data_IF_761217449901
#
_entry.id   IF_761217449901
#
_cell.length_a   1.000
_cell.length_b   1.000
_cell.length_c   1.000
_cell.angle_alpha   90.00
_cell.angle_beta   90.00
_cell.angle_gamma   90.00
#
_symmetry.space_group_name_H-M   'P 1'
#
loop_
_entity.id
_entity.type
_entity.pdbx_description
1 polymer ?
#
# COMPACT_ATOMS: atom_id res chain seq x y z
N UNK A 1 -1.52 -23.07 -17.07
CA UNK A 1 -1.17 -23.29 -15.63
C UNK A 1 -2.13 -23.23 -14.68
N UNK A 2 -1.83 -21.62 -14.82
CA UNK A 2 -2.65 -20.41 -13.57
C UNK A 2 -4.30 -20.15 -13.96
N UNK A 3 -4.57 -20.89 -15.00
CA UNK A 3 -6.14 -20.47 -15.27
C UNK A 3 -6.80 -21.84 -15.83
N UNK A 4 -5.54 -23.00 -14.76
CA UNK A 4 -6.62 -24.47 -15.03
C UNK A 4 -7.49 -24.41 -14.11
N UNK A 5 -9.40 -24.47 -14.50
CA UNK A 5 -10.07 -24.65 -14.39
C UNK A 5 -10.16 -26.07 -13.27
N UNK A 6 -9.79 -27.44 -13.86
CA UNK A 6 -9.38 -28.60 -12.73
C UNK A 6 -8.51 -28.41 -11.87
N UNK A 7 -7.20 -27.61 -11.46
CA UNK A 7 -6.49 -27.25 -10.60
C UNK A 7 -7.52 -26.19 -9.71
N UNK A 8 -7.85 -25.39 -10.20
CA UNK A 8 -9.11 -24.20 -9.28
C UNK A 8 -9.89 -25.29 -8.53
N UNK A 9 -10.78 -25.96 -9.10
CA UNK A 9 -12.13 -26.94 -8.77
C UNK A 9 -11.26 -27.81 -7.66
N UNK A 10 -10.50 -28.62 -8.04
CA UNK A 10 -9.50 -29.41 -6.72
C UNK A 10 -9.24 -28.71 -5.27
N UNK A 11 -8.35 -27.40 -5.67
CA UNK A 11 -8.36 -26.36 -4.53
C UNK A 11 -9.30 -26.01 -3.79
N UNK A 12 -10.39 -25.45 -4.25
CA UNK A 12 -11.62 -25.50 -3.84
C UNK A 12 -12.07 -26.44 -2.67
N UNK A 13 -12.27 -27.66 -3.48
CA UNK A 13 -12.01 -28.63 -2.67
C UNK A 13 -12.06 -29.24 -1.31
N UNK A 14 -10.24 -29.24 -1.16
CA UNK A 14 -10.04 -28.99 -0.49
C UNK A 14 -9.55 -27.76 0.48
N UNK A 15 -10.47 -25.96 0.43
CA UNK A 15 -10.62 -25.38 1.19
C UNK A 15 -11.64 -25.99 1.98
N UNK A 16 -13.15 -26.61 1.35
CA UNK A 16 -14.15 -26.92 1.80
C UNK A 16 -13.96 -28.32 2.55
N UNK A 17 -13.00 -29.14 2.53
CA UNK A 17 -13.03 -29.85 3.50
C UNK A 17 -12.30 -29.41 4.94
N UNK A 18 -11.73 -28.31 4.51
CA UNK A 18 -11.08 -27.97 5.59
C UNK A 18 -11.57 -26.59 6.47
N UNK A 19 -12.23 -26.29 5.93
CA UNK A 19 -13.39 -25.00 6.33
C UNK A 19 -13.82 -25.43 7.61
N UNK A 20 -13.68 -24.07 8.67
CA UNK A 20 -14.41 -24.63 10.07
C UNK A 20 -15.44 -24.30 9.82
N UNK A 21 -16.51 -24.95 10.93
CA UNK A 21 -17.54 -24.57 11.46
C UNK A 21 -18.07 -23.15 11.69
N UNK A 22 -16.99 -22.38 12.51
CA UNK A 22 -16.91 -21.07 12.85
C UNK A 22 -16.11 -20.29 11.70
N UNK A 23 -16.93 -18.63 11.50
CA UNK A 23 -16.34 -17.32 11.07
C UNK A 23 -14.68 -17.67 11.27
N UNK A 24 -13.87 -17.08 10.45
CA UNK A 24 -12.49 -16.91 9.89
C UNK A 24 -11.72 -16.05 9.46
N UNK A 25 -11.51 -15.28 9.45
CA UNK A 25 -10.41 -14.07 8.48
C UNK A 25 -9.40 -13.92 8.36
N UNK A 26 -9.41 -13.85 6.99
CA UNK A 26 -8.00 -14.11 6.36
C UNK A 26 -7.73 -12.26 5.94
N UNK A 27 -6.41 -11.89 6.07
CA UNK A 27 -6.40 -10.40 5.81
C UNK A 27 -5.13 -10.40 4.81
N UNK A 28 -5.09 -10.13 3.40
CA UNK A 28 -4.04 -9.63 2.60
C UNK A 28 -3.98 -8.37 3.04
N UNK A 29 -2.72 -7.87 2.55
CA UNK A 29 -2.21 -6.58 2.75
C UNK A 29 -1.55 -6.19 1.31
N UNK A 30 -2.54 -6.06 0.33
CA UNK A 30 -1.54 -5.84 -0.94
C UNK A 30 -2.97 -5.28 -1.91
N UNK A 31 -2.59 -4.48 -2.77
CA UNK A 31 -4.10 -3.85 -3.56
C UNK A 31 -4.06 -4.58 -4.79
N UNK A 32 -2.97 -5.11 -5.05
CA UNK A 32 -3.11 -6.54 -6.27
C UNK A 32 -3.58 -7.67 -6.28
N UNK A 33 -3.46 -8.06 -4.53
CA UNK A 33 -4.31 -9.23 -4.35
C UNK A 33 -5.58 -8.90 -4.19
N UNK A 34 -5.84 -7.36 -3.45
CA UNK A 34 -7.37 -7.55 -3.83
C UNK A 34 -7.69 -7.19 -5.19
N UNK A 35 -6.99 -6.58 -6.24
CA UNK A 35 -7.39 -6.67 -7.47
C UNK A 35 -7.92 -7.82 -8.21
N UNK A 36 -6.68 -8.93 -7.62
CA UNK A 36 -7.35 -9.93 -8.21
C UNK A 36 -8.16 -11.06 -7.53
N UNK A 37 -8.44 -11.21 -6.22
CA UNK A 37 -9.85 -11.83 -5.81
C UNK A 37 -10.90 -11.13 -5.83
N UNK A 38 -11.05 -9.95 -6.31
CA UNK A 38 -12.28 -9.48 -6.84
C UNK A 38 -12.36 -9.78 -8.16
N UNK A 39 -11.46 -9.31 -9.29
CA UNK A 39 -11.52 -9.47 -10.66
C UNK A 39 -11.96 -11.37 -10.71
N UNK A 40 -11.42 -12.25 -10.22
CA UNK A 40 -12.05 -13.53 -10.08
C UNK A 40 -13.19 -14.02 -9.47
N UNK A 41 -13.18 -12.92 -8.76
CA UNK A 41 -14.66 -13.69 -8.04
C UNK A 41 -14.50 -14.46 -6.66
N UNK A 42 -13.09 -14.31 -6.24
CA UNK A 42 -12.87 -15.34 -5.23
C UNK A 42 -13.43 -16.04 -4.22
N UNK A 43 -13.58 -14.77 -3.38
CA UNK A 43 -15.08 -14.27 -1.94
C UNK A 43 -16.04 -15.47 -2.21
N UNK A 44 -16.69 -15.47 -3.34
CA UNK A 44 -17.92 -16.22 -4.01
C UNK A 44 -17.36 -17.37 -4.27
N UNK A 45 -16.30 -18.05 -3.93
CA UNK A 45 -16.31 -19.12 -4.19
C UNK A 45 -15.82 -20.01 -2.91
N UNK A 46 -15.53 -19.58 -2.27
CA UNK A 46 -15.15 -19.74 -0.64
C UNK A 46 -16.70 -19.81 0.57
N UNK A 47 -16.14 -20.76 0.80
CA UNK A 47 -17.33 -21.53 2.04
C UNK A 47 -17.75 -20.22 2.71
N UNK A 48 -18.77 -20.05 3.34
CA UNK A 48 -19.35 -18.60 4.09
C UNK A 48 -18.60 -18.42 5.50
N UNK A 49 -18.33 -19.46 5.64
CA UNK A 49 -17.63 -19.15 7.42
C UNK A 49 -16.05 -18.97 7.24
N UNK A 50 -15.68 -18.79 5.46
CA UNK A 50 -14.15 -17.78 4.98
C UNK A 50 -14.38 -16.84 4.56
N UNK A 51 -14.13 -15.43 5.29
CA UNK A 51 -13.43 -14.07 5.08
C UNK A 51 -12.73 -14.09 4.45
N UNK A 52 -12.98 -13.11 3.30
CA UNK A 52 -11.30 -12.58 2.77
C UNK A 52 -10.93 -11.07 2.88
N UNK A 53 -10.70 -10.22 3.69
CA UNK A 53 -10.40 -9.07 4.08
C UNK A 53 -9.52 -7.91 3.65
N UNK A 54 -9.41 -6.80 3.58
CA UNK A 54 -7.97 -6.04 3.09
C UNK A 54 -7.49 -5.44 3.63
N UNK A 55 -6.31 -5.53 4.38
CA UNK A 55 -5.78 -4.45 4.86
C UNK A 55 -5.39 -3.38 4.27
N UNK A 56 -4.04 -3.21 5.23
CA UNK A 56 -3.84 -1.14 4.60
C UNK A 56 -2.79 -1.70 3.31
N UNK A 57 -2.97 -2.23 2.38
CA UNK A 57 -2.20 -2.68 1.21
C UNK A 57 -2.03 -1.71 0.17
N UNK A 58 -2.63 -0.73 0.02
CA UNK A 58 -2.49 0.67 -0.75
C UNK A 58 -1.66 1.66 -0.67
N UNK A 59 -0.50 1.62 -1.22
CA UNK A 59 0.51 3.14 -1.16
C UNK A 59 -0.09 4.09 -0.78
N UNK A 60 -0.95 4.32 -1.70
CA UNK A 60 -1.91 5.73 -2.60
C UNK A 60 -2.39 6.20 -0.88
N UNK A 61 -3.55 5.33 -0.40
CA UNK A 61 -4.13 5.48 0.07
C UNK A 61 -4.15 5.42 1.85
N UNK A 62 -3.05 5.29 2.14
CA UNK A 62 -2.42 5.44 3.20
C UNK A 62 -1.43 6.74 3.70
N UNK A 63 -1.10 7.36 2.54
CA UNK A 63 -0.67 8.64 2.93
C UNK A 63 -1.25 9.41 3.67
N UNK A 64 -1.03 9.99 4.59
CA UNK A 64 -1.82 11.06 5.15
C UNK A 64 -1.66 12.53 4.38
N UNK A 65 -2.99 12.92 4.57
CA UNK A 65 -3.67 14.13 4.25
C UNK A 65 -2.61 15.50 4.71
N UNK A 66 -1.98 15.18 5.24
CA UNK A 66 -0.60 15.98 5.81
C UNK A 66 0.34 16.17 4.75
N UNK A 67 1.00 15.05 4.32
CA UNK A 67 1.58 14.77 3.51
C UNK A 67 1.29 15.45 1.59
N UNK A 68 -0.46 15.34 1.58
CA UNK A 68 -0.39 16.15 0.49
C UNK A 68 -0.68 17.11 0.33
N UNK A 69 -1.12 17.49 1.60
CA UNK A 69 -1.32 19.30 2.00
C UNK A 69 -0.15 19.84 1.91
N UNK A 70 1.41 18.76 2.31
CA UNK A 70 2.36 19.80 2.09
C UNK A 70 3.22 19.84 0.40
N UNK A 71 2.67 18.25 -0.55
CA UNK A 71 2.99 18.15 -1.68
C UNK A 71 2.27 19.43 -2.31
N UNK A 72 0.79 20.10 -1.95
CA UNK A 72 0.07 21.16 -2.70
C UNK A 72 0.36 22.43 -2.21
N UNK A 73 1.40 22.60 -0.93
CA UNK A 73 1.61 23.68 -0.76
C UNK A 73 3.02 23.78 -1.71
N UNK A 74 3.86 22.89 -2.09
CA UNK A 74 5.39 22.76 -2.66
C UNK A 74 5.15 23.27 -4.01
N UNK A 75 3.43 22.68 -4.85
CA UNK A 75 3.47 23.05 -5.78
C UNK A 75 3.02 25.01 -6.31
N UNK A 76 1.71 25.04 -5.13
CA UNK A 76 1.43 26.23 -5.19
C UNK A 76 2.55 27.76 -5.13
N UNK A 77 3.63 27.12 -4.53
CA UNK A 77 4.63 27.81 -3.68
C UNK A 77 5.73 28.13 -5.23
N UNK A 78 5.23 27.73 -6.67
CA UNK A 78 6.17 27.94 -7.73
C UNK A 78 6.99 26.83 -7.49
N UNK A 79 7.50 25.76 -7.53
CA UNK A 79 8.06 24.26 -7.15
C UNK A 79 7.50 23.47 -8.19
N UNK A 80 8.15 22.70 -8.81
CA UNK A 80 7.61 21.67 -9.89
C UNK A 80 7.51 20.31 -8.86
N UNK A 81 5.97 19.86 -8.46
CA UNK A 81 5.58 18.42 -8.08
C UNK A 81 5.95 17.63 -8.92
N UNK A 82 6.03 16.62 -8.89
CA UNK A 82 6.24 15.35 -9.82
C UNK A 82 6.23 14.30 -9.03
N UNK A 83 4.76 13.34 -8.99
CA UNK A 83 4.40 12.37 -8.62
C UNK A 83 4.09 11.23 -9.69
N UNK A 84 3.79 10.05 -9.13
CA UNK A 84 3.09 8.98 -10.10
C UNK A 84 1.49 9.46 -10.21
N UNK A 85 0.61 8.84 -11.14
CA UNK A 85 -0.42 9.48 -11.75
C UNK A 85 -1.76 9.11 -10.90
N UNK A 86 -1.59 8.61 -9.98
CA UNK A 86 -2.78 7.73 -9.08
C UNK A 86 -3.01 8.81 -7.34
N UNK A 87 -1.40 9.55 -7.36
CA UNK A 87 -1.52 10.13 -6.53
C UNK A 87 -2.49 11.78 -6.58
N UNK A 88 -2.11 12.02 -8.05
CA UNK A 88 -2.85 13.47 -8.68
C UNK A 88 -4.23 13.54 -8.12
N UNK A 89 -5.08 12.40 -8.03
CA UNK A 89 -6.57 13.08 -7.54
C UNK A 89 -7.05 12.26 -6.29
N UNK A 90 -5.74 12.49 -5.28
CA UNK A 90 -5.45 11.81 -3.75
C UNK A 90 -6.19 13.62 -3.03
N UNK A 91 -7.58 13.83 -2.43
CA UNK A 91 -7.84 14.55 -1.46
C UNK A 91 -6.91 14.60 -0.72
N UNK A 92 -6.24 16.13 -0.24
CA UNK A 92 -5.82 16.53 0.88
C UNK A 92 -6.61 16.77 2.09
N UNK A 93 -6.46 17.84 3.13
CA UNK A 93 -7.58 18.54 3.53
C UNK A 93 -8.61 19.45 2.68
N UNK A 94 -7.94 20.19 1.74
CA UNK A 94 -8.67 21.19 1.18
C UNK A 94 -8.97 21.08 -0.17
N UNK A 95 -8.52 20.16 -1.15
CA UNK A 95 -7.79 19.87 -2.16
C UNK A 95 -6.78 18.60 -2.71
N UNK A 96 -6.93 18.75 -3.75
CA UNK A 96 -5.88 17.79 -4.19
C UNK A 96 -4.89 18.14 -5.14
N UNK A 97 -3.71 17.46 -5.79
CA UNK A 97 -2.78 17.59 -6.50
C UNK A 97 -3.60 18.29 -8.23
N UNK A 98 -4.65 17.56 -8.56
CA UNK A 98 -5.21 17.98 -9.66
C UNK A 98 -6.02 19.21 -9.64
N UNK A 99 -6.72 19.35 -8.54
CA UNK A 99 -6.97 21.26 -8.03
C UNK A 99 -6.25 22.27 -8.05
N UNK A 100 -4.77 21.75 -7.31
CA UNK A 100 -3.90 22.59 -7.32
C UNK A 100 -2.96 23.09 -8.54
N UNK A 101 -3.15 21.87 -9.60
CA UNK A 101 -2.53 22.24 -10.92
C UNK A 101 -3.67 22.86 -11.72
N UNK A 102 -5.07 22.86 -11.74
CA UNK A 102 -6.05 23.91 -12.08
C UNK A 102 -6.07 25.05 -11.37
N UNK A 103 -5.29 25.48 -10.60
CA UNK A 103 -5.25 26.89 -9.81
C UNK A 103 -3.96 27.59 -10.06
N UNK A 104 -2.94 26.95 -10.57
CA UNK A 104 -1.75 27.56 -11.41
C UNK A 104 -0.29 26.56 -10.59
N UNK A 105 -0.36 25.51 -10.10
CA UNK A 105 0.56 25.16 -9.75
C UNK A 105 1.32 24.02 -10.71
N UNK A 106 2.32 24.08 -10.37
CA UNK A 106 3.09 22.91 -11.43
C UNK A 106 2.80 21.62 -10.81
N UNK A 107 2.28 20.48 -11.32
CA UNK A 107 2.31 19.54 -11.13
C UNK A 107 1.99 18.33 -12.32
N UNK A 108 3.02 17.35 -12.25
CA UNK A 108 3.49 16.81 -13.59
C UNK A 108 3.02 14.97 -12.89
N UNK A 109 2.92 14.21 -13.81
CA UNK A 109 2.60 12.80 -13.78
C UNK A 109 4.06 11.85 -14.61
N UNK A 110 4.44 10.89 -13.36
CA UNK A 110 5.78 10.28 -13.99
C UNK A 110 5.24 8.38 -13.52
N UNK A 111 6.02 7.88 -14.65
CA UNK A 111 6.18 6.90 -14.06
C UNK A 111 7.36 5.50 -13.42
N UNK A 112 8.08 6.99 -13.31
CA UNK A 112 9.46 6.35 -12.21
C UNK A 112 10.04 7.48 -11.87
N UNK A 113 11.04 7.62 -10.97
CA UNK A 113 11.51 8.42 -10.18
C UNK A 113 12.42 8.85 -11.11
N UNK A 114 13.41 8.16 -11.92
CA UNK A 114 14.33 8.29 -12.88
C UNK A 114 13.48 9.09 -14.46
N UNK A 115 12.51 9.35 -14.38
CA UNK A 115 11.57 10.50 -15.28
C UNK A 115 12.10 11.74 -14.62
N UNK A 116 12.00 11.95 -13.01
CA UNK A 116 11.68 12.91 -12.54
C UNK A 116 13.13 13.69 -12.57
N UNK A 117 14.45 12.85 -12.33
CA UNK A 117 15.81 13.15 -12.65
C UNK A 117 15.84 13.82 -14.07
N UNK A 118 15.41 13.30 -15.20
CA UNK A 118 15.77 13.47 -16.41
C UNK A 118 14.81 14.90 -16.34
N UNK A 119 14.00 14.89 -15.97
CA UNK A 119 12.94 16.44 -16.16
C UNK A 119 13.59 17.54 -15.16
N UNK A 120 14.32 16.99 -13.93
CA UNK A 120 15.55 18.22 -13.82
C UNK A 120 16.66 18.56 -14.23
N UNK A 121 17.30 17.54 -15.08
CA UNK A 121 18.06 18.12 -15.89
C UNK A 121 17.94 18.84 -17.04
N UNK A 122 16.70 18.30 -17.66
CA UNK A 122 16.17 19.29 -18.50
C UNK A 122 15.51 20.65 -18.47
N UNK A 123 15.45 20.99 -17.00
CA UNK A 123 14.74 22.37 -16.68
C UNK A 123 15.78 22.86 -15.72
N UNK A 124 16.59 23.17 -16.04
CA UNK A 124 17.75 23.68 -14.71
C UNK A 124 17.15 24.79 -14.16
N UNK A 125 16.35 25.56 -14.63
CA UNK A 125 15.76 27.13 -14.07
C UNK A 125 14.62 26.58 -13.07
N UNK A 126 14.06 24.99 -12.93
CA UNK A 126 12.89 25.38 -11.71
C UNK A 126 13.23 24.02 -10.85
N UNK A 127 13.02 24.05 -9.62
CA UNK A 127 13.43 23.27 -8.81
C UNK A 127 12.11 22.33 -8.45
N UNK A 128 12.52 20.66 -8.82
CA UNK A 128 11.56 19.86 -9.04
C UNK A 128 11.39 18.76 -7.39
N UNK A 129 9.97 18.31 -7.02
CA UNK A 129 10.00 17.64 -5.97
C UNK A 129 9.61 16.77 -6.19
N UNK A 130 10.34 15.55 -6.28
CA UNK A 130 9.84 13.65 -6.67
C UNK A 130 8.56 13.83 -5.06
N UNK A 131 7.01 13.23 -5.34
CA UNK A 131 6.79 12.88 -4.34
C UNK A 131 6.55 11.42 -4.16
N UNK A 132 7.52 11.02 -3.21
CA UNK A 132 8.03 9.74 -3.01
C UNK A 132 7.15 8.98 -2.38
N UNK A 133 6.24 8.41 -2.67
CA UNK A 133 5.44 7.59 -2.38
C UNK A 133 5.16 6.38 -2.36
N UNK A 134 4.66 4.92 -1.61
CA UNK A 134 5.15 3.47 -1.79
C UNK A 134 5.60 2.77 -0.83
N UNK A 135 5.52 1.11 -1.03
CA UNK A 135 6.07 0.38 0.33
C UNK A 135 7.72 0.18 -0.58
N UNK A 136 7.99 -1.03 -0.02
CA UNK A 136 9.18 -1.49 0.22
C UNK A 136 9.55 -1.68 -1.35
N UNK A 137 8.76 -2.34 -1.80
CA UNK A 137 8.71 -2.10 -3.29
C UNK A 137 9.16 -0.82 -4.62
N UNK A 138 9.14 -0.24 -3.80
CA UNK A 138 9.37 1.59 -4.84
C UNK A 138 10.12 2.07 -4.12
N UNK A 139 10.66 2.05 -2.59
CA UNK A 139 11.46 2.95 -1.97
C UNK A 139 12.84 2.72 -2.73
N UNK A 140 13.47 1.39 -2.73
CA UNK A 140 14.49 1.18 -3.02
C UNK A 140 15.12 1.45 -5.04
N UNK A 141 14.05 2.51 -5.49
CA UNK A 141 14.48 3.02 -6.67
C UNK A 141 14.81 4.35 -6.46
N UNK A 142 13.96 5.14 -5.33
CA UNK A 142 14.23 6.43 -4.57
C UNK A 142 15.66 6.42 -4.11
N UNK A 143 15.77 5.35 -3.39
CA UNK A 143 17.74 5.09 -2.49
C UNK A 143 18.88 5.21 -3.46
N UNK A 144 18.04 4.29 -4.97
CA UNK A 144 19.18 4.55 -6.18
C UNK A 144 19.56 5.84 -6.54
N UNK A 145 18.49 6.49 -6.52
CA UNK A 145 18.62 7.50 -7.44
C UNK A 145 19.32 8.82 -6.34
N UNK A 146 19.02 8.79 -5.33
CA UNK A 146 19.93 9.37 -4.61
C UNK A 146 20.94 9.26 -3.78
N UNK A 147 21.49 7.81 -3.70
CA UNK A 147 23.22 7.46 -4.01
C UNK A 147 23.88 7.91 -5.25
N UNK A 148 23.05 7.45 -6.30
CA UNK A 148 23.60 8.24 -8.10
C UNK A 148 23.95 10.08 -7.57
N UNK A 149 23.36 10.96 -6.79
CA UNK A 149 23.74 12.18 -6.67
C UNK A 149 22.87 13.14 -7.71
N UNK A 150 21.18 13.03 -7.95
CA UNK A 150 20.74 13.63 -8.79
C UNK A 150 21.15 14.99 -8.59
N UNK A 151 20.87 15.68 -9.82
CA UNK A 151 20.49 17.19 -9.90
C UNK A 151 20.22 17.92 -8.47
N UNK A 152 20.47 19.02 -8.38
CA UNK A 152 20.73 19.69 -7.00
C UNK A 152 19.11 20.48 -6.84
N UNK A 153 18.56 20.50 -8.48
CA UNK A 153 17.54 21.39 -8.16
C UNK A 153 16.30 20.35 -8.18
N UNK A 154 16.59 18.75 -7.78
CA UNK A 154 15.65 17.58 -7.10
C UNK A 154 15.98 17.67 -5.85
N UNK A 155 14.60 17.67 -5.41
CA UNK A 155 14.49 16.89 -4.25
C UNK A 155 13.50 16.05 -3.92
N UNK A 156 13.34 15.01 -2.40
CA UNK A 156 12.29 14.35 -2.32
C UNK A 156 11.52 15.07 -1.10
N UNK A 157 10.12 14.68 -1.78
CA UNK A 157 9.07 14.21 -0.18
C UNK A 157 9.05 13.19 0.51
N UNK A 158 10.17 12.59 1.02
CA UNK A 158 9.65 10.93 1.53
C UNK A 158 8.63 10.99 2.40
N UNK A 159 7.94 9.90 1.66
CA UNK A 159 6.59 9.12 2.08
C UNK A 159 6.47 8.06 2.28
N UNK A 160 7.38 6.67 2.04
CA UNK A 160 7.39 5.54 1.85
C UNK A 160 6.63 4.94 3.44
N UNK A 161 6.25 3.78 3.14
CA UNK A 161 6.18 2.77 4.36
C UNK A 161 6.29 1.54 4.31
N UNK A 162 6.20 0.83 5.30
CA UNK A 162 6.61 -0.45 5.78
C UNK A 162 5.62 -1.24 6.13
N UNK A 163 5.09 -2.25 5.50
CA UNK A 163 4.20 -3.72 5.59
C UNK A 163 4.39 -3.73 6.93
N UNK A 164 5.51 -4.74 7.14
CA UNK A 164 5.38 -5.41 8.35
C UNK A 164 4.99 -4.93 9.86
N UNK A 165 5.55 -3.34 10.02
CA UNK A 165 4.91 -2.86 11.10
C UNK A 165 3.54 -2.45 10.64
N UNK A 166 2.50 -2.36 9.43
CA UNK A 166 1.39 -2.09 9.55
C UNK A 166 0.56 -3.29 9.54
N UNK A 167 1.62 -4.39 9.78
CA UNK A 167 0.26 -5.98 10.04
C UNK A 167 0.29 -6.31 11.21
N UNK A 168 1.73 -5.30 12.06
CA UNK A 168 1.54 -5.59 13.66
C UNK A 168 0.88 -4.81 14.50
N UNK A 169 0.54 -3.52 13.93
CA UNK A 169 -1.12 -2.55 14.36
C UNK A 169 -1.76 -3.18 13.42
N UNK A 170 -2.67 -3.95 12.93
CA UNK A 170 -3.39 -4.48 12.89
C UNK A 170 -3.72 -5.30 13.90
N UNK A 171 -2.80 -6.03 14.69
CA UNK A 171 -3.08 -6.96 15.54
C UNK A 171 -3.42 -6.52 17.18
N UNK A 172 -3.09 -5.00 16.98
CA UNK A 172 -3.09 -4.25 18.08
C UNK A 172 -4.46 -3.40 18.02
N UNK A 173 -5.55 -3.70 16.83
CA UNK A 173 -6.40 -2.84 16.82
C UNK A 173 -8.16 -3.77 17.45
N UNK A 174 -8.75 -3.24 18.77
CA UNK A 174 -9.71 -4.01 19.05
C UNK A 174 -10.88 -4.16 18.07
N UNK A 175 -11.65 -4.90 18.35
CA UNK A 175 -12.96 -5.57 17.36
C UNK A 175 -12.35 -5.73 15.65
N UNK A 176 -11.03 -6.56 15.60
CA UNK A 176 -10.46 -6.73 14.19
C UNK A 176 -10.00 -8.42 14.78
N UNK A 177 -11.44 -9.58 14.24
CA UNK A 177 -11.00 -10.49 14.29
C UNK A 177 -9.64 -10.76 12.59
N UNK A 178 -8.58 -11.11 12.87
CA UNK A 178 -7.72 -11.73 12.10
C UNK A 178 -7.34 -13.36 12.45
N UNK A 179 -7.79 -14.20 11.36
CA UNK A 179 -6.88 -15.19 11.51
C UNK A 179 -5.66 -15.64 11.07
N UNK A 180 -5.52 -15.10 10.11
CA UNK A 180 -4.24 -15.33 9.68
C UNK A 180 -3.66 -14.07 8.39
N UNK A 181 -2.74 -14.20 7.69
CA UNK A 181 -2.33 -13.12 6.60
C UNK A 181 -1.76 -13.88 5.68
N UNK A 182 -1.83 -12.95 3.93
CA UNK A 182 -1.89 -13.11 2.60
C UNK A 182 -0.69 -12.08 2.51
N UNK A 183 0.62 -12.44 3.04
CA UNK A 183 1.75 -11.43 2.76
C UNK A 183 1.81 -11.05 1.11
N UNK A 184 2.10 -9.44 0.94
CA UNK A 184 2.09 -9.25 -0.45
C UNK A 184 3.17 -9.60 -0.92
N UNK A 185 3.36 -10.37 -2.01
CA UNK A 185 4.27 -11.54 -2.52
C UNK A 185 5.51 -10.20 -3.35
N UNK A 186 5.44 -9.23 -4.04
CA UNK A 186 6.34 -8.17 -4.27
C UNK A 186 7.10 -7.38 -3.38
N UNK A 187 6.48 -7.57 -1.93
CA UNK A 187 7.47 -6.66 -1.33
C UNK A 187 7.99 -7.86 -0.63
N UNK A 188 7.91 -8.98 -0.82
CA UNK A 188 8.64 -10.20 0.28
C UNK A 188 9.55 -10.34 -0.71
N UNK A 189 9.52 -10.04 -2.32
CA UNK A 189 10.28 -10.49 -2.84
C UNK A 189 11.57 -9.30 -3.02
N UNK A 190 11.27 -7.66 -2.32
CA UNK A 190 12.03 -7.11 -1.36
C UNK A 190 13.17 -7.49 -0.47
N UNK A 191 11.72 -7.43 1.02
CA UNK A 191 12.39 -7.98 2.32
C UNK A 191 12.65 -9.22 2.77
N UNK A 192 12.49 -10.22 1.82
CA UNK A 192 12.38 -11.77 1.80
C UNK A 192 11.47 -11.73 2.37
N UNK A 193 10.75 -13.20 2.54
CA UNK A 193 9.72 -14.02 2.93
C UNK A 193 10.43 -13.94 4.63
N UNK A 194 11.80 -14.14 5.09
CA UNK A 194 11.50 -14.22 6.41
C UNK A 194 11.49 -12.85 7.11
N UNK A 195 10.80 -11.50 6.12
CA UNK A 195 10.65 -10.34 7.05
C UNK A 195 9.37 -10.70 7.49
N UNK A 196 8.54 -11.90 7.41
CA UNK A 196 7.27 -11.79 8.47
C UNK A 196 7.53 -12.89 9.13
N UNK A 197 8.43 -13.46 9.00
CA UNK A 197 8.47 -14.69 10.67
C UNK A 197 8.10 -14.20 11.71
N UNK A 198 7.69 -12.97 12.11
CA UNK A 198 7.64 -12.60 13.53
C UNK A 198 6.39 -12.89 13.30
N UNK A 199 5.64 -13.15 12.75
CA UNK A 199 3.68 -13.31 12.66
C UNK A 199 3.40 -14.54 13.59
N UNK A 200 4.26 -15.49 12.85
CA UNK A 200 3.58 -17.22 13.23
C UNK A 200 4.33 -17.50 15.04
N UNK A 201 5.92 -16.82 14.47
CA UNK A 201 6.85 -16.95 15.47
C UNK A 201 6.23 -16.11 17.04
N UNK A 202 6.12 -15.00 17.18
CA UNK A 202 5.74 -14.24 18.33
C UNK A 202 4.09 -14.11 18.68
N UNK A 203 3.87 -14.07 17.64
CA UNK A 203 1.84 -13.68 17.00
C UNK A 203 1.15 -15.22 17.33
N UNK A 204 1.89 -16.43 16.66
CA UNK A 204 1.01 -17.70 16.46
C UNK A 204 0.12 -16.89 15.52
N UNK A 205 0.45 -16.19 14.45
CA UNK A 205 -0.46 -15.99 14.01
C UNK A 205 0.01 -16.46 11.93
N UNK A 206 -1.23 -17.51 11.58
CA UNK A 206 -1.25 -18.12 10.84
C UNK A 206 -0.64 -17.50 9.23
N UNK A 207 0.27 -17.22 8.60
CA UNK A 207 1.21 -16.08 8.07
C UNK A 207 1.50 -17.20 6.39
N UNK A 208 1.11 -16.48 5.34
CA UNK A 208 1.84 -17.27 4.09
C UNK A 208 1.57 -15.86 2.84
N UNK A 209 3.20 -16.17 2.47
CA UNK A 209 3.89 -15.31 1.23
C UNK A 209 2.66 -15.63 0.07
N UNK A 210 2.13 -15.06 -1.03
CA UNK A 210 1.62 -15.37 -1.72
C UNK A 210 1.96 -14.58 -3.39
N UNK A 211 2.04 -15.29 -4.71
CA UNK A 211 1.43 -14.61 -5.67
C UNK A 211 0.30 -13.82 -5.81
N UNK A 212 0.12 -13.37 -7.48
CA UNK A 212 -1.32 -12.69 -7.68
C UNK A 212 -1.90 -13.12 -8.52
N UNK A 213 -1.71 -14.68 -9.18
CA UNK A 213 -2.68 -15.28 -9.98
C UNK A 213 -3.89 -15.90 -8.61
N UNK A 214 -4.86 -16.31 -9.54
CA UNK A 214 -6.46 -16.94 -8.74
C UNK A 214 -5.89 -17.79 -7.97
N UNK A 215 -4.98 -19.18 -8.65
CA UNK A 215 -4.18 -19.92 -7.79
C UNK A 215 -3.58 -19.49 -7.00
N UNK A 216 -2.89 -18.72 -6.76
CA UNK A 216 -1.93 -18.51 -5.60
C UNK A 216 -2.34 -18.15 -4.74
N UNK A 217 -3.50 -17.03 -4.74
CA UNK A 217 -4.21 -16.78 -3.63
C UNK A 217 -5.07 -18.19 -3.02
N UNK A 218 -6.01 -18.58 -3.89
CA UNK A 218 -6.74 -19.89 -3.36
C UNK A 218 -5.84 -20.42 -2.77
N UNK A 219 -4.04 -20.79 -2.91
CA UNK A 219 -3.42 -21.82 -2.28
C UNK A 219 -2.99 -21.12 -0.99
N UNK A 220 -2.88 -20.12 -0.99
CA UNK A 220 -2.58 -19.16 0.41
C UNK A 220 -3.62 -19.77 1.32
N UNK A 221 -5.06 -19.56 1.26
CA UNK A 221 -6.12 -19.42 1.92
C UNK A 221 -5.98 -21.26 2.40
N UNK A 222 -5.61 -21.82 1.42
CA UNK A 222 -5.83 -23.72 1.80
C UNK A 222 -4.72 -23.81 2.67
N UNK A 223 -3.36 -22.97 2.51
CA UNK A 223 -2.22 -23.24 4.01
C UNK A 223 -2.71 -22.82 4.24
N UNK A 224 -3.11 -21.48 4.86
CA UNK A 224 -3.20 -21.17 6.17
C UNK A 224 -4.38 -21.85 7.23
N UNK A 225 -5.66 -22.19 6.48
CA UNK A 225 -6.62 -23.21 6.86
C UNK A 225 -5.65 -24.77 7.41
N UNK A 226 -4.46 -24.95 6.63
CA UNK A 226 -3.66 -26.14 7.36
C UNK A 226 -2.67 -25.76 8.41
N UNK A 227 -2.68 -24.56 8.64
CA UNK A 227 -2.20 -23.65 10.06
C UNK A 227 -2.64 -23.29 11.33
N UNK A 228 -3.69 -23.35 10.79
CA UNK A 228 -4.93 -22.88 12.22
C UNK A 228 -4.98 -24.29 12.49
N UNK A 229 -5.17 -25.77 12.28
CA UNK A 229 -4.62 -27.19 12.30
C UNK A 229 -3.74 -27.77 12.60
N UNK A 230 -2.42 -27.18 12.47
CA UNK A 230 -1.37 -28.00 12.26
C UNK A 230 -0.09 -27.26 13.07
N UNK A 231 -0.57 -26.16 13.31
CA UNK A 231 0.02 -24.75 13.99
C UNK A 231 0.79 -23.69 12.98
N UNK A 232 0.40 -22.39 13.31
CA UNK A 232 1.15 -21.67 12.71
C UNK A 232 2.62 -21.42 11.94
N UNK A 233 2.58 -21.03 10.91
CA UNK A 233 3.99 -20.71 10.41
C UNK A 233 3.99 -19.84 9.43
N UNK A 234 5.31 -19.87 8.90
CA UNK A 234 5.75 -19.14 7.77
C UNK A 234 5.63 -19.82 6.52
N UNK A 235 4.60 -19.67 5.52
CA UNK A 235 4.73 -20.52 4.11
C UNK A 235 4.95 -19.35 3.41
N UNK A 236 5.95 -20.08 2.27
CA UNK A 236 6.22 -19.05 1.21
C UNK A 236 5.67 -20.22 -0.37
N UNK A 237 4.29 -19.64 -0.40
CA UNK A 237 3.85 -19.46 -1.62
C UNK A 237 4.54 -19.27 -3.09
N UNK A 238 4.80 -18.42 -2.95
CA UNK A 238 5.52 -17.68 -3.81
C UNK A 238 7.11 -17.67 -4.42
N UNK A 239 7.58 -19.07 -4.06
CA UNK A 239 8.98 -19.39 -4.01
C UNK A 239 9.06 -18.98 -5.40
N UNK A 240 8.66 -19.06 -6.06
CA UNK A 240 9.29 -18.66 -7.85
C UNK A 240 9.58 -17.24 -8.20
N UNK A 241 9.33 -16.52 -7.13
CA UNK A 241 9.66 -15.12 -7.09
C UNK A 241 9.89 -14.49 -5.64
N UNK A 242 10.14 -15.47 -4.59
CA UNK A 242 10.68 -14.77 -3.59
C UNK A 242 11.32 -16.09 -2.59
N UNK A 243 12.48 -15.22 -2.50
CA UNK A 243 13.81 -16.13 -1.32
C UNK A 243 13.02 -15.99 -0.01
N UNK A 244 14.19 -16.52 0.96
CA UNK A 244 14.11 -16.20 1.94
C UNK A 244 14.80 -14.87 2.63
N UNK A 245 15.45 -14.69 2.23
CA UNK A 245 16.42 -13.16 2.64
C UNK A 245 15.54 -12.10 1.45
N UNK A 246 15.06 -12.10 0.21
CA UNK A 246 14.60 -11.36 -0.59
C UNK A 246 15.91 -10.66 -1.58
N UNK A 247 15.95 -9.47 -2.09
CA UNK A 247 16.75 -9.01 -3.09
C UNK A 247 17.65 -8.36 -1.90
N UNK A 248 18.69 -8.26 -1.25
CA UNK A 248 19.72 -8.25 -0.53
C UNK A 248 20.31 -6.74 -1.10
N UNK A 249 20.36 -6.49 -2.39
CA UNK A 249 20.80 -5.41 -2.97
C UNK A 249 20.21 -4.20 -3.00
N UNK A 250 19.04 -4.61 -3.26
CA UNK A 250 17.50 -3.13 -2.36
C UNK A 250 17.38 -2.69 -0.91
N UNK A 251 17.44 -3.72 -0.19
CA UNK A 251 17.79 -3.90 1.19
C UNK A 251 18.74 -3.12 1.48
N UNK A 252 19.97 -3.52 0.87
CA UNK A 252 21.14 -2.40 1.48
C UNK A 252 20.97 -0.78 0.85
N UNK A 253 20.40 -0.90 -0.20
CA UNK A 253 20.68 0.52 -0.92
C UNK A 253 19.53 1.43 0.05
N UNK A 254 18.39 0.67 0.94
CA UNK A 254 17.52 1.40 1.39
C UNK A 254 18.46 1.60 2.91
N UNK A 255 18.73 0.71 3.10
CA UNK A 255 19.49 0.55 4.88
C UNK A 255 20.85 1.36 4.70
N UNK A 256 21.16 2.23 3.63
CA UNK A 256 21.89 3.53 3.49
C UNK A 256 21.67 4.55 3.36
N UNK A 257 20.43 4.77 3.20
CA UNK A 257 19.82 6.00 2.30
C UNK A 257 18.46 6.45 3.58
N UNK A 258 17.87 5.51 4.00
CA UNK A 258 16.81 5.53 4.94
C UNK A 258 17.35 5.21 6.37
N UNK A 259 16.93 5.89 7.32
CA UNK A 259 16.39 5.70 8.62
C UNK A 259 14.94 5.02 8.55
N UNK A 260 14.37 4.34 9.49
CA UNK A 260 13.52 3.60 9.67
C UNK A 260 12.88 4.79 11.04
N UNK A 261 11.60 5.38 11.05
CA UNK A 261 10.64 6.12 12.23
C UNK A 261 9.36 5.76 11.84
N UNK A 262 8.73 6.29 13.13
CA UNK A 262 7.55 6.11 13.21
C UNK A 262 6.93 7.05 12.39
N UNK A 263 5.87 7.14 12.23
CA UNK A 263 4.64 7.86 11.15
C UNK A 263 3.34 7.99 11.13
N UNK A 264 3.04 8.42 10.00
CA UNK A 264 1.60 8.43 10.39
C UNK A 264 1.05 7.46 9.25
N UNK A 265 -0.23 6.79 9.47
CA UNK A 265 -0.96 6.25 8.28
C UNK A 265 -2.16 6.75 8.03
N UNK A 266 -2.64 7.48 7.28
CA UNK A 266 -4.26 7.52 7.35
C UNK A 266 -5.37 7.03 7.62
N UNK A 267 -5.96 7.46 8.41
CA UNK A 267 -6.98 6.52 8.81
C UNK A 267 -6.45 5.58 10.16
N UNK A 268 -5.09 5.29 10.43
CA UNK A 268 -4.72 4.37 11.42
C UNK A 268 -4.25 4.98 12.14
N UNK A 269 -3.39 6.02 12.25
CA UNK A 269 -2.92 7.08 12.81
C UNK A 269 -1.26 6.98 12.90
N UNK A 270 -0.42 6.99 13.86
CA UNK A 270 0.91 6.82 14.14
C UNK A 270 1.20 5.67 14.07
N UNK A 271 2.11 4.89 13.26
CA UNK A 271 2.37 3.11 13.27
C UNK A 271 4.19 3.48 13.72
N UNK A 272 4.86 3.31 15.13
CA UNK A 272 5.90 3.14 14.97
C UNK A 272 6.55 1.79 14.34
N UNK A 273 7.75 2.91 14.21
CA UNK A 273 9.16 1.82 12.79
C UNK A 273 8.23 1.68 11.68
N UNK A 274 7.72 2.44 11.11
CA UNK A 274 6.64 2.27 9.69
C UNK A 274 6.92 2.89 8.63
N UNK A 275 7.87 4.27 8.85
CA UNK A 275 8.16 4.89 7.88
C UNK A 275 9.34 5.08 7.21
N UNK A 276 9.94 5.35 6.36
CA UNK A 276 11.35 5.81 6.04
C UNK A 276 11.06 7.13 5.91
N UNK A 277 12.73 7.68 6.59
CA UNK A 277 13.14 9.13 6.97
C UNK A 277 14.46 9.13 5.55
N UNK A 278 14.37 10.15 5.20
CA UNK A 278 16.10 10.55 4.47
C UNK A 278 16.79 10.30 6.04
N UNK A 279 18.20 9.72 5.34
CA UNK A 279 19.27 10.07 6.94
C UNK A 279 20.03 11.96 6.56
N UNK A 280 20.31 11.58 7.57
CA UNK A 280 20.78 13.60 7.59
C UNK A 280 22.18 13.85 6.92
N UNK A 281 22.96 12.43 6.45
CA UNK A 281 24.17 12.50 5.59
C UNK A 281 23.18 13.32 3.66
N UNK A 282 22.13 13.00 3.59
CA UNK A 282 21.28 13.29 2.63
C UNK A 282 20.36 14.57 2.53
N UNK A 283 20.39 14.89 3.61
CA UNK A 283 19.74 16.54 3.89
C UNK A 283 19.48 17.25 2.80
N UNK A 284 20.81 17.69 1.88
CA UNK A 284 20.53 17.93 0.54
C UNK A 284 19.60 17.80 -0.57
N UNK A 285 19.15 16.57 0.05
CA UNK A 285 17.73 15.90 -0.78
C UNK A 285 15.97 15.83 0.35
N UNK A 286 16.66 16.33 0.73
CA UNK A 286 14.94 16.53 1.48
C UNK A 286 14.47 18.03 1.43
N UNK A 287 13.27 17.96 0.97
CA UNK A 287 12.46 18.63 0.45
C UNK A 287 11.92 19.63 2.10
N UNK A 288 11.61 18.52 3.03
CA UNK A 288 10.92 19.38 4.55
C UNK A 288 12.38 20.30 5.15
N UNK A 289 13.68 19.80 4.86
CA UNK A 289 14.71 20.32 5.65
C UNK A 289 14.77 21.76 4.61
N UNK A 290 14.97 21.58 3.26
CA UNK A 290 14.88 22.69 2.41
C UNK A 290 13.80 24.03 2.39
N UNK A 291 13.11 24.14 2.57
CA UNK A 291 11.74 24.90 2.61
C UNK A 291 10.84 24.39 4.09
N UNK A 292 10.53 25.74 4.58
CA UNK A 292 10.06 26.26 5.57
C UNK A 292 8.62 25.76 5.05
N UNK A 293 7.87 24.56 5.20
CA UNK A 293 7.16 24.21 4.90
C UNK A 293 5.63 24.84 5.94
N UNK A 294 4.41 25.30 5.69
CA UNK A 294 3.70 25.78 6.48
C UNK A 294 2.09 25.65 6.12
N UNK A 295 1.44 24.49 6.67
CA UNK A 295 0.19 24.03 6.39
C UNK A 295 -0.38 24.28 7.54
N UNK A 296 -1.86 24.45 7.34
CA UNK A 296 -2.94 24.36 8.53
C UNK A 296 -3.24 23.09 9.12
N UNK A 297 -4.31 23.49 9.59
CA UNK A 297 -4.58 21.99 10.58
C UNK A 297 -5.44 20.91 9.27
N UNK A 298 -4.52 19.78 9.77
CA UNK A 298 -5.15 18.52 9.04
C UNK A 298 -6.01 17.87 8.91
N UNK A 299 -6.82 17.27 8.09
CA UNK A 299 -8.07 16.05 8.02
C UNK A 299 -7.66 14.95 7.09
N UNK A 300 -7.28 13.74 8.00
CA UNK A 300 -7.42 12.40 7.10
C UNK A 300 -8.56 12.37 6.68
N UNK A 301 -9.76 12.24 7.68
CA UNK A 301 -10.58 11.45 6.65
C UNK A 301 -12.03 12.67 6.62
N UNK A 302 -12.43 12.32 5.26
CA UNK A 302 -12.98 13.50 4.78
C UNK A 302 -14.69 12.81 5.78
N UNK A 303 -15.43 14.02 5.91
CA UNK A 303 -16.50 13.68 6.63
C UNK A 303 -17.72 13.05 6.16
N UNK A 304 -18.33 11.91 6.62
CA UNK A 304 -19.08 10.36 6.28
C UNK A 304 -17.83 9.25 5.61
N UNK A 305 -16.94 9.57 5.18
CA UNK A 305 -16.06 8.76 4.70
C UNK A 305 -15.53 7.56 5.53
N UNK A 306 -15.97 6.33 5.03
CA UNK A 306 -15.72 5.21 6.03
C UNK A 306 -14.15 4.82 5.74
N UNK A 307 -13.24 5.20 4.71
CA UNK A 307 -12.04 4.84 4.19
C UNK A 307 -10.92 4.10 5.38
N UNK A 308 -10.60 4.64 6.64
CA UNK A 308 -10.06 4.16 7.79
C UNK A 308 -10.78 3.15 8.33
N UNK A 309 -11.91 2.60 8.06
CA UNK A 309 -12.58 1.34 8.35
C UNK A 309 -12.47 0.54 7.43
N UNK A 310 -12.26 0.78 5.88
CA UNK A 310 -12.60 -0.41 5.34
C UNK A 310 -10.84 -0.87 5.09
N UNK A 311 -9.87 0.18 4.82
CA UNK A 311 -8.47 -0.30 5.30
C UNK A 311 -7.96 -1.19 5.69
N UNK A 312 -8.53 -1.41 7.21
CA UNK A 312 -8.23 -1.81 8.44
C UNK A 312 -8.91 -3.28 8.12
N UNK A 313 -9.89 -3.51 6.98
CA UNK A 313 -10.90 -4.60 7.17
C UNK A 313 -11.81 -5.23 8.13
N UNK A 314 -12.60 -4.30 8.88
CA UNK A 314 -13.28 -3.81 9.65
C UNK A 314 -14.93 -3.76 8.77
N UNK A 315 -15.20 -3.08 7.64
CA UNK A 315 -16.07 -2.76 6.78
C UNK A 315 -15.75 -3.28 5.32
N UNK A 316 -16.47 -3.39 4.63
CA UNK A 316 -16.68 -3.71 3.11
C UNK A 316 -16.98 -2.32 2.76
N UNK A 317 -16.67 -2.18 1.26
CA UNK A 317 -17.00 -0.65 0.59
C UNK A 317 -18.71 -0.49 0.11
N UNK A 318 -19.38 -1.53 0.54
CA UNK A 318 -20.65 -0.86 0.35
C UNK A 318 -21.36 -0.91 1.89
N UNK A 319 -20.49 -1.01 2.50
CA UNK A 319 -21.40 -0.64 3.83
C UNK A 319 -20.78 0.82 3.80
N UNK A 320 -19.77 1.56 3.46
CA UNK A 320 -19.59 2.96 3.50
C UNK A 320 -20.71 4.09 2.95
N UNK A 321 -21.52 4.70 3.90
CA UNK A 321 -22.70 5.74 3.04
C UNK A 321 -22.56 6.38 1.89
N UNK A 322 -21.22 6.52 1.58
CA UNK A 322 -21.20 7.47 0.20
C UNK A 322 -20.59 6.50 -0.85
N UNK A 323 -20.27 5.19 -0.51
CA UNK A 323 -19.91 4.35 -1.56
C UNK A 323 -20.57 4.13 -2.78
N UNK A 324 -20.31 4.75 -4.22
CA UNK A 324 -20.77 4.82 -5.14
C UNK A 324 -22.12 5.60 -5.27
N UNK A 325 -22.17 6.70 -4.18
CA UNK A 325 -23.03 7.95 -3.84
C UNK A 325 -22.76 9.03 -4.44
N UNK A 326 -22.46 9.97 -3.45
CA UNK A 326 -21.43 11.08 -3.58
C UNK A 326 -19.72 10.74 -3.49
N UNK A 327 -19.60 9.35 -3.50
CA UNK A 327 -17.94 9.39 -3.84
C UNK A 327 -17.94 8.02 -4.97
N UNK A 328 -17.43 8.51 -6.08
CA UNK A 328 -17.27 7.60 -7.26
C UNK A 328 -15.98 7.98 -7.97
N UNK A 329 -15.12 6.46 -8.78
CA UNK A 329 -14.23 6.95 -9.45
C UNK A 329 -13.75 8.55 -10.13
N UNK A 330 -14.86 9.26 -10.64
CA UNK A 330 -15.09 10.12 -11.16
C UNK A 330 -14.84 11.16 -10.02
N UNK A 331 -15.21 11.27 -8.88
CA UNK A 331 -15.68 12.35 -7.60
C UNK A 331 -14.82 11.67 -6.42
N UNK A 332 -13.93 11.33 -6.26
CA UNK A 332 -13.25 10.41 -5.13
C UNK A 332 -13.70 10.97 -3.84
N UNK A 333 -14.16 10.98 -3.07
CA UNK A 333 -13.97 11.89 -1.86
C UNK A 333 -13.16 11.18 -0.73
N UNK A 334 -12.23 9.88 -1.04
CA UNK A 334 -11.86 9.52 -0.31
C UNK A 334 -10.67 8.77 -0.57
N UNK A 335 -9.09 8.39 -0.44
CA UNK A 335 -8.22 7.75 -1.24
C UNK A 335 -8.54 6.58 -1.84
N UNK A 336 -9.31 5.72 -0.98
CA UNK A 336 -9.46 4.60 -1.26
C UNK A 336 -10.06 4.54 -2.67
N UNK A 337 -11.00 5.18 -3.15
CA UNK A 337 -11.69 5.00 -4.41
C UNK A 337 -10.65 6.08 -5.40
N UNK A 338 -9.48 6.54 -5.31
CA UNK A 338 -8.52 7.41 -6.25
C UNK A 338 -8.18 6.22 -6.79
N UNK A 339 -7.38 5.63 -5.95
CA UNK A 339 -6.13 4.55 -6.01
C UNK A 339 -6.47 3.14 -7.47
N UNK A 340 -6.09 2.90 -7.78
CA UNK A 340 -6.03 1.56 -8.86
C UNK A 340 -6.18 0.14 -7.60
N UNK A 341 -5.46 0.55 -6.44
CA UNK A 341 -5.22 -0.85 -5.63
C UNK A 341 -5.80 -0.28 -4.68
N UNK A 342 -6.99 0.97 -4.44
CA UNK A 342 -7.55 1.29 -3.54
C UNK A 342 -9.16 -0.03 -3.51
N UNK A 343 -9.42 -0.23 -2.38
CA UNK A 343 -10.13 -1.33 -1.94
C UNK A 343 -11.49 -1.10 -2.78
N UNK A 344 -11.85 0.46 -2.56
CA UNK A 344 -13.68 1.31 -2.90
C UNK A 344 -13.01 1.14 -4.46
N UNK A 345 -12.53 1.50 -5.21
CA UNK A 345 -12.18 1.77 -6.22
C UNK A 345 -11.99 0.12 -7.32
N UNK A 346 -11.02 -0.62 -6.34
CA UNK A 346 -11.36 -2.15 -7.25
C UNK A 346 -12.77 -2.75 -7.01
N UNK A 347 -13.88 -2.80 -6.27
CA UNK A 347 -15.22 -3.44 -5.99
C UNK A 347 -15.42 -2.57 -6.58
N UNK A 348 -15.53 -0.80 -7.16
CA UNK A 348 -16.38 -0.16 -8.00
C UNK A 348 -16.78 -0.48 -9.01
N UNK A 349 -15.54 -1.18 -9.63
CA UNK A 349 -14.75 -1.56 -11.43
C UNK A 349 -15.88 -2.89 -12.00
N UNK A 350 -16.40 -3.28 -10.83
CA UNK A 350 -16.40 -4.80 -11.01
C UNK A 350 -18.11 -5.29 -10.29
N UNK A 351 -18.82 -3.83 -10.04
CA UNK A 351 -20.38 -3.90 -9.81
C UNK A 351 -20.72 -3.40 -11.32
N UNK A 352 -20.97 -4.26 -12.32
CA UNK A 352 -21.79 -4.21 -13.60
C UNK A 352 -22.76 -4.24 -13.02
N UNK A 353 -24.13 -3.51 -13.36
CA UNK A 353 -25.35 -3.36 -12.59
C UNK A 353 -25.85 -4.56 -13.46
#
# INVERSE_FOLDING_TARGET
MFQDKALTQLIIRKIEDLAPDYPVRFCHICGTHELAITRFGLRALLPPSIEVIAGPGCPVCIVPAEEVDEAIWLAQNGLTLVTFGDMIRVPGTKMSLSEAKATGGDVRMVYSVTESVKMAMREPGKNFVFFAIGFETTAPTVAAEVLRGPPKNLSFLTSHRLIPPAMKALLDIDDIQIDGFICPGHVATIIGADAFSVFPDTYKMPTVVAGFESIDVLMAILMLLKQMKDGARLDNEYARSVTKEGNVRAQTLLKEVFDIVDGGWRGIGTISSSTYKLKDAFFDYDVRLKYDIEIGPTKDITSGCSCHLIIIGKINPPSCPMYLKSCTPEHPLGPCMVSHEGTCNVWSRQVRI
#
